data_IF_413006529668
#
_entry.id   IF_413006529668
#
_cell.length_a   1.000
_cell.length_b   1.000
_cell.length_c   1.000
_cell.angle_alpha   90.00
_cell.angle_beta   90.00
_cell.angle_gamma   90.00
#
_symmetry.space_group_name_H-M   'P 1'
#
loop_
_entity.id
_entity.type
_entity.pdbx_description
1 polymer ?
#
# COMPACT_ATOMS: atom_id res chain seq x y z
N UNK A 1 -30.74 -34.35 -41.48
CA UNK A 1 -30.99 -33.88 -39.93
C UNK A 1 -30.23 -32.73 -39.75
N UNK A 2 -30.83 -31.49 -40.25
CA UNK A 2 -30.32 -30.33 -40.35
C UNK A 2 -30.71 -29.34 -38.63
N UNK A 3 -30.14 -29.52 -37.82
CA UNK A 3 -29.88 -28.79 -36.58
C UNK A 3 -30.49 -27.77 -36.82
N UNK A 4 -31.55 -26.90 -36.75
CA UNK A 4 -31.86 -25.32 -36.90
C UNK A 4 -31.43 -24.74 -35.24
N UNK A 5 -30.32 -24.44 -35.38
CA UNK A 5 -30.33 -23.41 -33.71
C UNK A 5 -30.74 -22.20 -33.92
N UNK A 6 -32.10 -22.24 -33.36
CA UNK A 6 -32.77 -21.18 -33.10
C UNK A 6 -31.71 -19.84 -32.15
N UNK A 7 -31.69 -19.13 -32.72
CA UNK A 7 -31.35 -17.85 -32.11
C UNK A 7 -32.03 -17.33 -31.18
N UNK A 8 -31.86 -17.52 -30.13
CA UNK A 8 -33.30 -16.46 -29.15
C UNK A 8 -32.56 -15.19 -29.00
N UNK A 9 -33.60 -13.96 -29.08
CA UNK A 9 -33.38 -12.79 -29.27
C UNK A 9 -33.51 -12.43 -27.54
N UNK A 10 -33.21 -13.19 -26.79
CA UNK A 10 -33.50 -12.65 -25.44
C UNK A 10 -32.73 -12.58 -24.45
N UNK A 11 -31.41 -13.15 -24.83
CA UNK A 11 -30.16 -13.48 -24.02
C UNK A 11 -29.30 -11.88 -24.35
N UNK A 12 -29.46 -11.13 -25.03
CA UNK A 12 -28.68 -9.57 -24.59
C UNK A 12 -29.50 -8.72 -24.50
N UNK A 13 -31.26 -8.80 -23.73
CA UNK A 13 -31.44 -8.17 -22.69
C UNK A 13 -31.18 -8.08 -21.22
N UNK A 14 -30.66 -9.05 -20.54
CA UNK A 14 -30.28 -9.48 -19.55
C UNK A 14 -29.12 -9.04 -19.46
N UNK A 15 -27.80 -9.12 -20.09
CA UNK A 15 -26.75 -8.32 -20.12
C UNK A 15 -27.08 -7.09 -19.61
N UNK A 16 -27.09 -6.55 -20.57
CA UNK A 16 -27.67 -4.62 -20.82
C UNK A 16 -28.18 -3.93 -19.07
N UNK A 17 -29.29 -4.89 -18.90
CA UNK A 17 -29.84 -4.63 -17.35
C UNK A 17 -29.48 -4.99 -16.65
N UNK A 18 -28.41 -6.37 -16.33
CA UNK A 18 -27.25 -6.33 -15.13
C UNK A 18 -25.87 -5.42 -14.81
N UNK A 19 -25.76 -4.64 -16.19
CA UNK A 19 -24.98 -3.89 -16.81
C UNK A 19 -25.26 -2.35 -15.63
N UNK A 20 -26.57 -1.74 -16.21
CA UNK A 20 -26.84 -0.68 -15.50
C UNK A 20 -27.47 -0.80 -14.31
N UNK A 21 -27.86 -1.83 -13.63
CA UNK A 21 -28.24 -2.27 -12.29
C UNK A 21 -26.97 -2.10 -11.71
N UNK A 22 -26.18 -2.77 -12.03
CA UNK A 22 -24.45 -2.70 -11.37
C UNK A 22 -23.61 -1.22 -11.35
N UNK A 23 -24.02 -0.50 -12.31
CA UNK A 23 -23.62 0.93 -12.15
C UNK A 23 -24.39 1.89 -11.71
N UNK A 24 -25.69 2.16 -11.29
CA UNK A 24 -27.17 2.27 -10.66
C UNK A 24 -26.48 1.76 -8.86
N UNK A 25 -26.36 0.66 -8.74
CA UNK A 25 -25.74 0.23 -7.35
C UNK A 25 -24.56 0.68 -6.71
N UNK A 26 -23.84 1.05 -7.79
CA UNK A 26 -22.17 1.30 -7.36
C UNK A 26 -22.49 3.16 -7.52
N UNK A 27 -23.75 3.74 -8.45
CA UNK A 27 -23.60 5.11 -7.73
C UNK A 27 -24.44 5.10 -6.50
N UNK A 28 -25.21 4.58 -6.33
CA UNK A 28 -26.05 5.30 -4.74
C UNK A 28 -24.99 4.32 -3.67
N UNK A 29 -24.04 3.38 -3.99
CA UNK A 29 -23.44 3.25 -2.63
C UNK A 29 -22.56 4.16 -2.01
N UNK A 30 -23.31 4.97 -1.16
CA UNK A 30 -22.73 5.99 0.16
C UNK A 30 -21.73 5.38 0.24
N UNK A 31 -20.33 6.31 -0.14
CA UNK A 31 -18.58 6.14 0.19
C UNK A 31 -18.89 6.30 1.73
N UNK A 32 -17.78 4.99 2.26
CA UNK A 32 -17.99 5.04 3.70
C UNK A 32 -15.89 4.91 3.79
N UNK A 33 -15.64 5.45 4.90
CA UNK A 33 -14.09 5.00 5.73
C UNK A 33 -14.48 3.42 6.15
N UNK A 34 -12.90 2.97 5.00
CA UNK A 34 -12.90 1.69 5.37
C UNK A 34 -12.79 1.56 6.73
N UNK A 35 -11.89 2.30 7.31
CA UNK A 35 -11.38 2.12 8.22
C UNK A 35 -12.28 2.62 9.90
N UNK A 36 -13.14 3.27 9.97
CA UNK A 36 -13.98 3.56 10.71
C UNK A 36 -15.46 3.71 10.98
N UNK A 37 -16.19 3.80 9.00
CA UNK A 37 -17.19 3.19 8.87
C UNK A 37 -17.59 4.56 8.80
N UNK A 38 -17.02 5.76 9.30
CA UNK A 38 -18.22 7.07 8.75
C UNK A 38 -18.34 7.22 7.44
N UNK A 39 -20.03 7.32 7.22
CA UNK A 39 -20.00 7.84 6.02
C UNK A 39 -19.78 9.54 5.55
N UNK A 40 -19.64 10.18 6.43
CA UNK A 40 -19.61 11.28 6.47
C UNK A 40 -18.05 12.17 7.32
N UNK A 41 -17.33 13.11 6.05
CA UNK A 41 -16.31 13.66 6.06
C UNK A 41 -16.20 14.96 5.82
N UNK A 42 -15.17 15.53 5.79
CA UNK A 42 -14.72 16.96 5.20
C UNK A 42 -13.98 17.01 4.31
N UNK A 43 -13.51 15.51 4.04
CA UNK A 43 -12.77 15.55 2.88
C UNK A 43 -12.50 14.16 2.55
N UNK A 44 -12.95 13.32 1.45
CA UNK A 44 -12.46 11.45 1.05
C UNK A 44 -10.79 11.42 1.05
N UNK A 45 -10.18 10.35 1.37
CA UNK A 45 -9.04 10.20 0.97
C UNK A 45 -8.75 9.46 0.42
N UNK A 46 -7.61 8.91 -0.62
CA UNK A 46 -7.44 7.25 -0.97
C UNK A 46 -6.41 6.82 0.56
N UNK A 47 -6.63 5.45 0.59
CA UNK A 47 -5.72 4.15 1.65
C UNK A 47 -5.00 3.73 0.73
N UNK A 48 -5.02 2.07 0.78
CA UNK A 48 -4.12 1.20 0.97
C UNK A 48 -4.90 0.85 -0.46
N UNK A 49 -4.24 0.18 -1.59
CA UNK A 49 -4.66 -0.60 -2.03
C UNK A 49 -5.23 -2.30 -1.75
N UNK A 50 -6.44 -2.54 -1.82
CA UNK A 50 -6.93 -3.83 -1.41
C UNK A 50 -6.34 -4.88 -2.57
N UNK A 51 -6.12 -6.14 -1.84
CA UNK A 51 -6.38 -7.21 -3.26
C UNK A 51 -7.55 -7.37 -4.04
N UNK A 52 -8.96 -7.17 -3.62
CA UNK A 52 -9.71 -7.86 -4.00
C UNK A 52 -10.87 -6.50 -4.50
N UNK A 53 -10.11 -5.35 -4.81
CA UNK A 53 -10.77 -4.18 -5.55
C UNK A 53 -9.75 -3.77 -6.06
N UNK A 54 -9.95 -3.68 -7.13
CA UNK A 54 -8.76 -2.63 -8.33
C UNK A 54 -8.45 -1.56 -8.18
N UNK A 55 -8.94 -1.07 -6.65
CA UNK A 55 -8.49 0.53 -6.62
C UNK A 55 -8.31 0.77 -5.40
N UNK A 56 -8.21 1.86 -4.39
CA UNK A 56 -7.73 2.41 -3.73
C UNK A 56 -9.35 2.00 -2.48
N UNK A 57 -8.63 1.78 -1.22
CA UNK A 57 -10.18 1.80 -0.22
C UNK A 57 -10.20 3.42 -0.20
N UNK A 58 -11.31 3.94 0.47
CA UNK A 58 -11.75 5.30 0.79
C UNK A 58 -11.57 5.70 2.28
N UNK A 59 -10.75 6.35 2.23
CA UNK A 59 -10.59 7.09 4.07
C UNK A 59 -11.34 8.48 4.01
N UNK A 60 -12.35 8.28 5.78
CA UNK A 60 -12.36 9.70 5.65
C UNK A 60 -10.61 10.55 6.03
N UNK A 61 -10.87 12.32 6.04
CA UNK A 61 -10.47 13.40 6.35
C UNK A 61 -9.02 12.59 7.53
N UNK A 62 -9.76 12.23 8.33
CA UNK A 62 -9.16 11.83 9.97
C UNK A 62 -8.52 11.14 10.09
N UNK A 63 -8.98 9.66 9.38
CA UNK A 63 -8.37 8.58 8.93
C UNK A 63 -6.88 8.57 7.83
N UNK A 64 -7.27 9.32 6.81
CA UNK A 64 -6.53 9.66 5.52
C UNK A 64 -5.13 10.29 6.31
N UNK A 65 -5.20 11.01 6.87
CA UNK A 65 -4.48 12.14 7.18
C UNK A 65 -3.07 10.98 8.20
N UNK A 66 -4.15 9.90 8.98
CA UNK A 66 -2.91 9.30 9.91
C UNK A 66 -2.18 8.29 8.68
N UNK A 67 -2.76 7.98 8.02
CA UNK A 67 -2.60 6.82 7.35
C UNK A 67 -1.50 7.52 6.21
N UNK A 68 -1.20 8.99 5.03
CA UNK A 68 -0.34 9.51 4.87
C UNK A 68 1.14 9.84 5.90
N UNK A 69 0.26 10.25 7.02
CA UNK A 69 1.71 9.91 8.16
C UNK A 69 2.03 8.59 8.44
N UNK A 70 2.02 7.85 7.86
CA UNK A 70 2.08 6.10 8.10
C UNK A 70 2.07 5.70 9.46
N UNK A 71 1.08 6.25 10.00
CA UNK A 71 0.07 6.08 11.44
C UNK A 71 -0.24 4.92 11.34
N UNK A 72 0.27 3.59 10.70
CA UNK A 72 -0.88 2.39 10.25
C UNK A 72 0.16 1.60 10.40
N UNK A 73 -0.54 0.05 10.76
CA UNK A 73 0.15 -1.04 10.51
C UNK A 73 0.29 -1.94 9.37
N UNK A 74 1.58 -1.86 9.08
CA UNK A 74 1.85 -2.26 7.03
C UNK A 74 1.25 -3.54 6.97
N UNK A 75 0.55 -4.26 7.58
CA UNK A 75 -0.33 -5.74 7.41
C UNK A 75 -1.47 -5.67 7.31
N UNK A 76 -1.87 -5.23 8.44
CA UNK A 76 -3.43 -5.21 8.65
C UNK A 76 -4.19 -3.75 8.44
N UNK A 77 -3.40 -2.90 7.93
CA UNK A 77 -3.86 -1.92 7.45
C UNK A 77 -4.91 -0.90 8.83
N UNK A 78 -4.17 -1.42 9.75
CA UNK A 78 -5.17 -0.68 11.13
C UNK A 78 -4.16 0.87 11.63
N UNK A 79 -5.13 1.57 11.49
CA UNK A 79 -4.68 2.64 11.72
C UNK A 79 -4.89 3.36 12.89
N UNK A 80 -3.61 3.23 13.88
CA UNK A 80 -3.86 3.52 15.42
C UNK A 80 -4.28 4.98 15.64
N UNK A 81 -4.82 5.54 16.34
CA UNK A 81 -5.22 6.71 17.09
C UNK A 81 -5.16 7.15 18.60
N UNK A 82 -5.61 8.15 18.43
CA UNK A 82 -5.31 8.33 20.51
C UNK A 82 -6.11 7.76 20.98
N UNK A 83 -7.60 7.35 21.23
CA UNK A 83 -7.74 6.32 21.94
C UNK A 83 -7.34 4.63 22.30
N UNK A 84 -6.42 4.70 21.38
CA UNK A 84 -5.03 3.03 21.66
C UNK A 84 -4.34 3.26 22.20
N UNK A 85 -3.71 4.40 22.59
CA UNK A 85 -2.64 5.33 23.37
C UNK A 85 -3.50 4.89 25.02
N UNK A 86 -4.76 4.71 24.93
CA UNK A 86 -5.22 4.79 26.64
C UNK A 86 -5.71 3.05 27.10
N UNK A 87 -5.64 2.07 25.96
CA UNK A 87 -6.22 0.79 25.92
C UNK A 87 -5.10 -0.13 26.19
N UNK A 88 -3.80 0.26 27.01
CA UNK A 88 -2.97 -0.32 27.45
C UNK A 88 -2.69 -1.82 27.69
N UNK A 89 -3.44 -2.52 27.44
CA UNK A 89 -3.52 -4.10 27.37
C UNK A 89 -3.77 -4.72 26.24
N UNK A 90 -4.12 -4.21 25.09
CA UNK A 90 -4.60 -5.24 23.75
C UNK A 90 -3.30 -4.53 23.00
N UNK A 91 -2.39 -5.78 22.40
CA UNK A 91 -1.54 -6.52 21.85
C UNK A 91 -0.14 -5.71 21.89
N UNK A 92 1.01 -6.62 21.82
CA UNK A 92 2.44 -6.12 22.28
C UNK A 92 2.40 -5.66 20.38
N UNK A 93 2.91 -4.19 20.99
CA UNK A 93 3.07 -2.99 19.50
C UNK A 93 4.78 -3.54 19.96
N UNK A 94 5.51 -4.07 18.33
CA UNK A 94 7.08 -3.67 17.97
C UNK A 94 6.67 -1.98 17.13
N UNK A 95 7.56 -1.79 17.70
CA UNK A 95 8.26 -0.23 17.23
C UNK A 95 9.73 -0.18 16.11
N UNK A 96 9.47 0.00 15.19
CA UNK A 96 10.42 0.38 13.93
C UNK A 96 11.33 1.58 14.68
N UNK A 97 12.66 0.50 14.72
CA UNK A 97 14.31 1.82 15.15
C UNK A 97 14.17 2.39 14.08
N UNK A 98 13.83 2.93 12.86
CA UNK A 98 14.28 3.66 11.72
C UNK A 98 13.35 4.70 11.38
N UNK A 99 12.41 4.41 11.66
CA UNK A 99 10.86 5.34 11.20
C UNK A 99 9.95 5.64 12.50
N UNK A 100 10.07 4.98 13.64
CA UNK A 100 9.29 4.75 14.42
C UNK A 100 7.51 3.83 14.34
N UNK A 101 7.58 3.73 13.19
CA UNK A 101 6.24 3.18 12.53
C UNK A 101 5.81 1.79 13.27
N UNK A 102 4.57 1.58 13.75
CA UNK A 102 4.63 0.54 14.99
C UNK A 102 3.84 -0.38 14.16
N UNK A 103 4.05 -1.94 14.39
CA UNK A 103 3.34 -2.95 13.55
C UNK A 103 3.31 -4.05 15.04
N UNK A 104 1.59 -4.69 14.52
CA UNK A 104 1.36 -5.26 15.48
C UNK A 104 2.21 -6.90 15.73
N UNK A 105 2.74 -7.37 16.77
CA UNK A 105 3.79 -8.49 16.84
C UNK A 105 2.80 -9.83 16.28
N UNK A 106 1.77 -9.95 16.29
CA UNK A 106 1.28 -11.16 15.60
C UNK A 106 1.24 -11.15 14.19
N UNK A 107 0.91 -9.69 14.09
CA UNK A 107 0.51 -9.15 11.96
C UNK A 107 2.32 -9.58 11.58
N UNK A 108 3.50 -9.56 12.21
CA UNK A 108 4.95 -9.57 12.00
C UNK A 108 4.90 -11.17 12.27
N UNK A 109 4.42 -11.66 12.95
CA UNK A 109 4.73 -13.10 13.00
C UNK A 109 3.84 -14.14 11.51
N UNK A 110 3.01 -13.67 11.30
CA UNK A 110 1.90 -14.09 10.49
C UNK A 110 2.23 -13.97 9.12
N UNK A 111 2.51 -12.63 8.91
CA UNK A 111 2.77 -12.31 7.30
C UNK A 111 4.49 -11.66 6.85
N UNK A 112 5.42 -11.65 8.15
CA UNK A 112 6.07 -10.89 8.28
C UNK A 112 7.57 -11.83 8.29
N UNK A 113 8.33 -11.73 8.77
CA UNK A 113 9.82 -12.65 9.43
C UNK A 113 9.52 -12.55 11.02
N UNK A 114 9.46 -13.86 11.26
CA UNK A 114 9.47 -14.47 12.64
C UNK A 114 10.56 -13.66 12.92
N UNK A 115 11.94 -14.20 12.95
CA UNK A 115 13.45 -13.20 13.52
C UNK A 115 13.21 -11.90 14.17
N UNK A 116 12.43 -11.09 13.62
CA UNK A 116 12.36 -9.61 13.64
C UNK A 116 11.51 -9.29 14.81
N UNK A 117 10.63 -10.26 14.97
CA UNK A 117 9.63 -10.21 16.38
C UNK A 117 11.04 -10.13 18.01
N UNK A 118 12.11 -10.58 18.20
CA UNK A 118 12.59 -10.69 19.36
C UNK A 118 14.07 -9.51 18.70
N UNK A 119 13.92 -9.73 17.70
CA UNK A 119 15.25 -8.55 16.97
C UNK A 119 15.08 -7.51 18.28
N UNK A 120 16.46 -6.73 18.43
CA UNK A 120 16.95 -5.75 19.28
C UNK A 120 16.79 -4.15 18.86
N UNK A 121 17.20 -4.78 17.40
CA UNK A 121 16.58 -3.76 16.18
C UNK A 121 15.45 -4.08 15.37
N UNK A 122 14.24 -4.30 15.95
CA UNK A 122 12.92 -4.17 14.25
C UNK A 122 13.16 -3.09 13.88
N UNK A 123 13.18 -4.02 12.55
CA UNK A 123 12.72 -2.81 11.10
C UNK A 123 11.33 -3.28 11.09
N UNK A 124 10.30 -2.01 9.96
CA UNK A 124 9.36 -2.65 9.62
C UNK A 124 9.41 -2.56 8.23
N UNK A 125 8.46 -3.37 7.52
CA UNK A 125 8.71 -3.91 6.36
C UNK A 125 8.70 -3.00 5.22
N UNK A 126 8.71 -1.83 5.26
CA UNK A 126 8.81 -0.44 4.63
C UNK A 126 10.41 -0.40 4.77
N UNK A 127 10.99 0.07 5.82
CA UNK A 127 12.25 0.18 5.87
C UNK A 127 13.39 -1.23 5.90
N UNK A 128 13.04 -2.20 5.61
CA UNK A 128 13.62 -3.60 5.33
C UNK A 128 13.46 -3.44 3.71
N UNK A 129 12.83 -3.10 2.77
CA UNK A 129 12.85 -3.06 1.90
C UNK A 129 13.51 -1.83 1.25
N UNK A 130 13.31 -0.77 1.49
CA UNK A 130 14.24 0.40 1.39
C UNK A 130 15.68 0.06 1.60
N UNK A 131 16.40 -1.12 2.14
CA UNK A 131 17.60 -1.44 2.33
C UNK A 131 18.32 -1.53 0.49
N UNK A 132 19.07 -0.61 0.66
CA UNK A 132 19.88 -0.20 -0.74
C UNK A 132 20.51 -1.67 -1.35
N UNK A 133 19.91 -1.95 -2.22
CA UNK A 133 21.03 -3.53 -3.48
C UNK A 133 21.83 -2.74 -3.87
N UNK A 134 22.92 -3.07 -3.05
CA UNK A 134 24.25 -2.67 -3.35
C UNK A 134 24.30 -2.61 -4.59
N UNK A 135 24.24 -1.81 -5.21
CA UNK A 135 24.72 -1.66 -6.72
C UNK A 135 25.62 -2.24 -6.90
N UNK A 136 26.59 -2.87 -7.67
CA UNK A 136 27.71 -3.13 -7.85
C UNK A 136 28.80 -1.66 -8.54
N UNK A 137 29.50 -1.49 -7.43
CA UNK A 137 30.08 -0.20 -7.87
C UNK A 137 30.58 -0.49 -9.55
N UNK A 138 30.51 -0.54 -10.59
CA UNK A 138 31.03 -0.13 -11.98
C UNK A 138 31.58 0.81 -11.76
N UNK A 139 32.93 1.35 -11.51
CA UNK A 139 33.76 2.11 -11.39
C UNK A 139 33.84 2.73 -13.16
N UNK A 140 33.27 3.38 -13.58
CA UNK A 140 33.48 3.92 -14.85
C UNK A 140 34.79 4.31 -15.18
N UNK A 141 35.52 3.42 -16.53
CA UNK A 141 36.57 3.40 -16.96
C UNK A 141 37.12 4.77 -17.46
N UNK A 142 36.04 6.02 -17.76
CA UNK A 142 36.12 6.76 -18.31
C UNK A 142 37.39 7.86 -17.36
N UNK A 143 37.66 7.53 -16.20
CA UNK A 143 38.16 8.42 -15.07
C UNK A 143 39.71 7.78 -15.48
N UNK A 144 40.39 6.99 -16.08
CA UNK A 144 41.64 6.43 -16.03
C UNK A 144 42.39 7.30 -17.20
N UNK A 145 41.55 7.90 -18.11
CA UNK A 145 42.35 8.78 -19.20
C UNK A 145 42.85 9.59 -19.53
N UNK A 146 42.65 10.57 -17.88
CA UNK A 146 42.80 12.18 -17.83
C UNK A 146 44.35 12.57 -17.66
N UNK A 147 45.13 11.66 -18.38
CA UNK A 147 46.62 12.21 -18.51
C UNK A 147 47.58 11.54 -19.69
N UNK A 148 46.25 12.50 -20.48
CA UNK A 148 47.40 12.87 -21.95
C UNK A 148 47.46 14.22 -22.37
N UNK A 149 47.97 15.41 -22.87
CA UNK A 149 47.93 16.41 -23.04
C UNK A 149 48.45 17.51 -22.18
N UNK A 150 49.56 18.04 -21.91
CA UNK A 150 49.97 19.37 -22.17
C UNK A 150 51.37 19.41 -21.55
N UNK A 151 52.03 19.10 -22.75
CA UNK A 151 53.75 19.33 -22.97
C UNK A 151 53.73 19.99 -23.74
N UNK A 152 54.04 21.44 -24.40
CA UNK A 152 54.15 21.84 -26.09
C UNK A 152 53.08 23.58 -25.89
N UNK A 153 53.57 24.44 -25.91
CA UNK A 153 54.73 25.11 -26.04
C UNK A 153 54.89 26.61 -25.46
N UNK A 154 55.65 26.88 -25.40
CA UNK A 154 56.00 28.91 -25.11
C UNK A 154 56.60 29.18 -24.39
N UNK A 155 57.51 28.91 -23.34
CA UNK A 155 58.84 31.02 -23.88
C UNK A 155 60.10 30.25 -23.63
#
# INVERSE_FOLDING_TARGET
>A
MTITTLNHPEDTLYDELDETAGAYLISHLRPYCENCGTFETSQWRKGWTSGLLTHSVLLCNACGLKYHKNQYCPFCHYIYGKEDEKQTQKEDWLVCRSCGRRCHKECELKMGDPHMIDHPTFQCLGCRKIQPQRRPQVLSIDKLFRHEELVRDDQ
#
